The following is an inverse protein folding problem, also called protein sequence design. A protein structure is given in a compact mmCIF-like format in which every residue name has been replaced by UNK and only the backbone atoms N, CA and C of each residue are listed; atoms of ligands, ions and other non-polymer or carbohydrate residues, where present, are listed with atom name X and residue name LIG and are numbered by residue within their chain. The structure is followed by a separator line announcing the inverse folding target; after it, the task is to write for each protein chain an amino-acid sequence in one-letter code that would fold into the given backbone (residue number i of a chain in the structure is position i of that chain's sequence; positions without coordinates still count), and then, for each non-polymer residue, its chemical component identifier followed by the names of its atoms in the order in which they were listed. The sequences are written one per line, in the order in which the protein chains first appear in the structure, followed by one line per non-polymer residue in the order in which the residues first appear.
data_IF_999763081337
#
_entry.id   IF_999763081337
#
_cell.length_a   1.000
_cell.length_b   1.000
_cell.length_c   1.000
_cell.angle_alpha   90.00
_cell.angle_beta   90.00
_cell.angle_gamma   90.00
#
_symmetry.space_group_name_H-M   'P 1'
#
loop_
_entity.id
_entity.type
_entity.pdbx_description
1 polymer ?
#
# COMPACT_ATOMS: atom_id res chain seq x y z
N UNK A 1 21.75 -1.59 -58.89
CA UNK A 1 21.13 -2.29 -57.72
C UNK A 1 21.35 -1.63 -56.08
N UNK A 2 19.78 -1.39 -55.86
CA UNK A 2 19.09 -0.90 -55.05
C UNK A 2 19.62 -0.91 -53.37
N UNK A 3 20.15 -0.06 -52.74
CA UNK A 3 20.41 -0.36 -51.08
C UNK A 3 19.32 0.13 -50.63
N UNK A 4 19.26 -0.84 -50.02
CA UNK A 4 17.90 -1.17 -49.15
C UNK A 4 18.39 -0.20 -47.52
N UNK A 5 17.62 0.68 -47.64
CA UNK A 5 17.58 1.76 -46.19
C UNK A 5 17.10 0.97 -45.52
N UNK A 6 17.79 0.25 -44.13
CA UNK A 6 17.50 0.01 -42.79
C UNK A 6 16.68 1.00 -42.10
N UNK A 7 15.43 0.64 -42.15
CA UNK A 7 14.49 1.18 -41.36
C UNK A 7 14.54 1.24 -39.96
N UNK A 8 14.92 2.03 -39.22
CA UNK A 8 15.25 1.89 -37.80
C UNK A 8 13.82 2.37 -37.15
N UNK A 9 13.70 1.53 -36.35
CA UNK A 9 12.44 1.81 -35.77
C UNK A 9 12.45 3.12 -34.93
N UNK A 10 11.98 4.05 -35.03
CA UNK A 10 11.67 5.58 -33.70
C UNK A 10 11.85 4.92 -32.69
N UNK A 11 11.98 4.50 -31.78
CA UNK A 11 11.59 4.66 -30.14
C UNK A 11 11.26 6.08 -29.91
N UNK A 12 10.06 5.67 -29.59
CA UNK A 12 9.00 7.15 -29.40
C UNK A 12 9.35 6.44 -27.71
N UNK A 13 10.04 7.46 -27.09
CA UNK A 13 9.67 7.77 -25.51
C UNK A 13 8.73 8.17 -25.04
N UNK A 14 7.35 7.19 -25.12
CA UNK A 14 6.63 8.53 -24.06
C UNK A 14 7.22 8.38 -22.95
N UNK A 15 7.50 9.97 -22.19
CA UNK A 15 7.70 10.37 -20.88
C UNK A 15 6.52 10.06 -20.20
N UNK A 16 6.53 8.99 -19.23
CA UNK A 16 6.03 8.70 -18.37
C UNK A 16 5.20 9.45 -17.17
N UNK A 17 6.21 10.74 -17.20
CA UNK A 17 5.68 11.26 -16.04
C UNK A 17 4.81 12.59 -16.06
N UNK A 18 4.76 12.74 -17.81
CA UNK A 18 3.25 13.69 -17.56
C UNK A 18 1.99 13.14 -17.51
N UNK A 19 1.62 11.54 -17.61
CA UNK A 19 0.21 11.66 -17.43
C UNK A 19 -0.51 11.03 -15.90
N UNK A 20 0.87 11.18 -14.94
CA UNK A 20 0.65 10.66 -13.64
C UNK A 20 0.65 12.14 -13.13
N UNK A 21 0.75 13.19 -13.27
CA UNK A 21 0.58 14.22 -12.72
C UNK A 21 -0.60 15.06 -12.76
N UNK A 22 -1.17 15.10 -14.11
CA UNK A 22 -2.41 15.62 -14.47
C UNK A 22 -3.94 14.96 -13.57
N UNK A 23 -3.85 15.69 -12.18
CA UNK A 23 -4.98 15.10 -11.23
C UNK A 23 -4.36 15.05 -10.20
N UNK A 24 -3.17 15.63 -9.67
CA UNK A 24 -2.41 15.36 -8.26
C UNK A 24 -2.76 16.82 -7.72
N UNK A 25 -3.16 16.97 -6.44
CA UNK A 25 -3.13 18.17 -5.85
C UNK A 25 -1.60 18.88 -5.80
N UNK A 26 -1.78 20.12 -5.79
CA UNK A 26 -0.67 20.90 -5.94
C UNK A 26 0.56 20.17 -4.37
N UNK A 27 0.11 20.32 -3.43
CA UNK A 27 0.90 19.61 -2.39
C UNK A 27 1.58 18.30 -2.65
N UNK A 28 1.15 17.34 -3.59
CA UNK A 28 1.63 15.93 -4.05
C UNK A 28 2.49 16.02 -5.12
N UNK A 29 2.75 17.16 -5.79
CA UNK A 29 3.39 17.22 -6.77
C UNK A 29 4.89 16.83 -7.34
N UNK A 30 5.06 17.33 -5.56
CA UNK A 30 6.79 17.40 -5.29
C UNK A 30 7.24 15.83 -4.28
N UNK A 31 6.12 14.89 -3.98
CA UNK A 31 6.51 13.95 -3.79
C UNK A 31 7.21 12.89 -4.73
N UNK A 32 8.20 12.70 -4.71
CA UNK A 32 8.71 11.57 -5.95
C UNK A 32 9.10 10.39 -5.29
N UNK A 33 8.79 10.12 -3.61
CA UNK A 33 9.93 8.72 -3.34
C UNK A 33 8.51 8.85 -2.15
N UNK A 34 8.71 7.36 -1.54
CA UNK A 34 7.94 7.26 -0.23
C UNK A 34 8.44 8.00 0.98
N UNK A 35 9.77 8.31 0.71
CA UNK A 35 10.46 8.71 2.02
C UNK A 35 10.13 10.48 2.40
N UNK A 36 9.99 10.74 0.49
CA UNK A 36 9.34 12.50 0.58
C UNK A 36 7.94 12.49 1.77
N UNK A 37 7.20 11.59 1.84
CA UNK A 37 5.73 11.64 2.72
C UNK A 37 6.18 12.09 4.49
N UNK A 38 6.91 11.12 4.50
CA UNK A 38 7.46 11.59 6.23
C UNK A 38 7.85 13.15 6.42
N UNK A 39 8.42 13.81 5.35
CA UNK A 39 8.72 15.72 5.68
C UNK A 39 7.48 16.08 5.42
N UNK A 40 6.33 15.92 4.42
CA UNK A 40 5.19 16.81 4.41
C UNK A 40 4.32 16.28 5.34
N UNK A 41 4.13 14.95 5.92
CA UNK A 41 3.36 14.87 7.06
C UNK A 41 3.84 15.83 8.31
N UNK A 42 5.11 15.73 8.69
CA UNK A 42 5.63 16.96 9.75
C UNK A 42 5.25 17.90 9.52
N UNK A 43 4.78 18.41 8.35
CA UNK A 43 4.13 20.37 8.42
C UNK A 43 3.07 19.71 8.27
N UNK A 44 2.40 19.01 8.39
CA UNK A 44 0.63 18.94 8.07
C UNK A 44 0.16 18.49 9.74
N UNK A 45 0.65 17.19 10.30
CA UNK A 45 -0.04 16.61 11.31
C UNK A 45 0.28 17.83 12.62
N UNK A 46 -0.49 17.75 13.42
CA UNK A 46 -0.10 17.84 14.50
C UNK A 46 0.80 17.19 15.37
N UNK A 47 2.28 17.60 16.37
CA UNK A 47 3.50 17.63 16.42
C UNK A 47 2.84 15.91 17.28
N UNK A 48 1.97 15.69 18.17
CA UNK A 48 1.86 14.44 19.12
C UNK A 48 1.21 13.18 17.70
N UNK A 49 0.53 13.39 17.13
CA UNK A 49 -0.30 12.68 16.07
C UNK A 49 1.16 12.02 15.51
N UNK A 50 2.37 13.03 14.86
CA UNK A 50 3.33 13.06 14.05
C UNK A 50 4.21 11.95 14.75
N UNK A 51 4.45 12.48 16.06
CA UNK A 51 5.12 10.82 16.82
C UNK A 51 5.05 10.55 16.96
N UNK A 52 3.26 10.05 17.34
CA UNK A 52 2.37 8.97 16.97
C UNK A 52 2.91 7.95 16.29
N UNK A 53 2.48 8.21 14.80
CA UNK A 53 2.93 7.59 13.65
C UNK A 53 4.29 7.36 13.20
N UNK A 54 5.15 7.87 13.66
CA UNK A 54 6.83 8.03 13.18
C UNK A 54 7.76 7.23 14.02
N UNK A 55 7.25 7.56 15.41
CA UNK A 55 8.21 6.96 16.61
C UNK A 55 7.77 5.11 16.64
N UNK A 56 8.86 4.62 16.86
CA UNK A 56 9.12 3.16 17.16
C UNK A 56 9.31 2.80 18.48
N UNK A 57 9.83 1.46 19.09
CA UNK A 57 10.09 1.35 20.75
C UNK A 57 11.19 1.78 20.99
N UNK A 58 11.29 2.27 22.46
CA UNK A 58 12.50 2.84 22.90
C UNK A 58 13.11 4.24 21.94
N UNK A 59 14.64 3.63 21.49
CA UNK A 59 15.45 4.28 20.67
C UNK A 59 15.32 4.21 19.34
N UNK A 60 14.42 3.33 18.93
CA UNK A 60 14.11 3.40 17.34
C UNK A 60 15.57 2.50 16.55
N UNK A 61 15.89 2.02 17.18
CA UNK A 61 16.88 0.65 16.80
C UNK A 61 16.54 -0.24 15.39
N UNK A 62 15.46 -1.22 15.80
CA UNK A 62 14.76 -1.93 15.02
C UNK A 62 14.05 -0.94 14.06
N UNK A 63 13.79 0.37 13.86
CA UNK A 63 12.92 1.20 13.06
C UNK A 63 14.37 1.22 12.04
N UNK A 64 15.52 1.74 12.56
CA UNK A 64 16.41 2.06 11.54
C UNK A 64 17.01 0.72 10.81
N UNK A 65 16.93 -0.43 11.70
CA UNK A 65 17.59 -1.47 11.37
C UNK A 65 16.98 -2.59 10.02
N UNK A 66 15.27 -2.39 10.27
CA UNK A 66 14.12 -2.63 8.99
C UNK A 66 14.44 -1.84 7.55
N UNK A 67 14.99 -0.34 7.92
CA UNK A 67 15.33 0.16 6.44
C UNK A 67 16.48 -0.08 6.20
N UNK A 68 17.89 -0.74 6.80
CA UNK A 68 19.07 -0.78 6.33
C UNK A 68 19.55 -2.12 5.85
N UNK A 69 19.04 -2.96 6.39
CA UNK A 69 18.73 -4.81 5.91
C UNK A 69 19.10 -4.38 3.87
N UNK A 70 18.07 -3.69 3.74
CA UNK A 70 17.60 -3.56 2.51
C UNK A 70 18.97 -3.27 1.71
N UNK A 71 20.15 -2.41 2.02
CA UNK A 71 21.71 -1.86 1.68
C UNK A 71 22.13 -2.99 1.31
N UNK A 72 22.39 -3.93 2.12
CA UNK A 72 22.80 -5.39 1.81
C UNK A 72 22.40 -5.89 0.66
N UNK A 73 21.67 -5.46 0.15
CA UNK A 73 20.90 -6.34 -1.68
C UNK A 73 21.36 -5.19 -2.87
N UNK A 74 21.87 -5.96 -3.42
CA UNK A 74 22.34 -5.45 -4.73
C UNK A 74 21.44 -5.24 -5.89
N UNK A 75 20.75 -4.83 -6.91
CA UNK A 75 20.48 -5.06 -8.15
C UNK A 75 21.09 -5.76 -9.08
N UNK A 76 21.11 -6.84 -10.16
CA UNK A 76 21.80 -7.21 -10.83
C UNK A 76 21.54 -6.92 -12.15
N UNK A 77 22.29 -5.75 -13.23
CA UNK A 77 21.72 -5.54 -13.78
C UNK A 77 21.92 -6.61 -15.58
N UNK A 78 21.00 -7.01 -16.09
CA UNK A 78 20.42 -7.72 -17.26
C UNK A 78 20.52 -7.03 -18.39
N UNK A 79 21.08 -7.09 -19.18
CA UNK A 79 21.19 -6.26 -20.62
C UNK A 79 20.83 -7.19 -21.36
N UNK A 80 20.36 -6.36 -22.66
CA UNK A 80 19.86 -6.97 -23.73
C UNK A 80 18.45 -8.03 -23.54
N UNK A 81 17.90 -7.80 -22.82
CA UNK A 81 16.32 -8.21 -22.00
C UNK A 81 15.67 -7.60 -22.57
N UNK A 82 14.33 -7.83 -23.28
CA UNK A 82 13.02 -7.67 -23.55
C UNK A 82 12.11 -7.65 -22.33
N UNK A 83 11.74 -5.83 -22.16
CA UNK A 83 11.21 -5.98 -20.59
C UNK A 83 9.90 -5.32 -21.27
N UNK A 84 9.07 -5.35 -22.57
CA UNK A 84 8.29 -4.53 -23.04
C UNK A 84 6.98 -5.41 -22.26
N UNK A 85 6.64 -6.64 -22.21
CA UNK A 85 5.78 -7.47 -21.28
C UNK A 85 5.56 -7.26 -19.80
N UNK A 86 5.95 -6.63 -18.83
CA UNK A 86 6.45 -6.82 -17.46
C UNK A 86 5.37 -6.81 -16.94
N UNK A 87 4.57 -7.86 -15.78
CA UNK A 87 3.70 -7.61 -15.19
C UNK A 87 3.54 -7.72 -13.72
N UNK A 88 2.92 -6.73 -12.92
CA UNK A 88 3.26 -7.22 -11.49
C UNK A 88 1.88 -8.12 -11.04
N UNK A 89 0.97 -8.23 -11.67
CA UNK A 89 -0.10 -9.24 -11.29
C UNK A 89 0.31 -10.14 -10.37
N UNK A 90 -0.51 -10.85 -9.61
CA UNK A 90 -0.47 -12.31 -9.00
C UNK A 90 -1.14 -12.88 -8.36
N UNK A 91 -1.78 -14.09 -8.29
CA UNK A 91 -2.77 -14.61 -7.76
C UNK A 91 -2.70 -15.10 -6.13
N UNK A 92 -3.81 -14.26 -4.96
CA UNK A 92 -3.47 -14.76 -3.88
C UNK A 92 -4.84 -15.48 -3.10
N UNK A 93 -4.53 -16.97 -2.69
CA UNK A 93 -6.14 -17.06 -2.07
C UNK A 93 -7.31 -17.06 -3.06
N UNK A 94 -6.84 -17.47 -4.44
CA UNK A 94 -7.85 -17.89 -5.31
C UNK A 94 -9.04 -15.95 -5.76
N UNK A 95 -7.61 -14.86 -5.41
CA UNK A 95 -7.73 -14.03 -5.93
C UNK A 95 -6.86 -13.16 -6.35
N UNK A 96 -6.88 -12.50 -7.90
CA UNK A 96 -6.08 -11.73 -8.26
C UNK A 96 -5.64 -10.53 -8.44
N UNK A 97 -4.85 -10.10 -7.77
CA UNK A 97 -4.30 -9.13 -7.10
C UNK A 97 -3.35 -8.12 -8.64
N UNK A 98 -3.55 -6.63 -8.55
CA UNK A 98 -2.89 -6.01 -10.08
C UNK A 98 -0.96 -5.74 -9.25
N UNK A 99 -0.66 -5.70 -8.25
CA UNK A 99 0.58 -5.66 -7.77
C UNK A 99 0.67 -6.70 -6.28
N UNK A 100 2.19 -6.84 -5.91
CA UNK A 100 2.49 -7.71 -4.98
C UNK A 100 2.93 -7.28 -3.49
N UNK A 101 1.91 -5.96 -3.62
CA UNK A 101 2.09 -5.33 -1.62
C UNK A 101 0.46 -5.03 -1.96
N UNK A 102 0.41 -4.67 -0.65
CA UNK A 102 -1.09 -3.79 -0.46
C UNK A 102 -0.84 -2.66 1.35
N UNK A 103 -1.70 -2.76 1.28
CA UNK A 103 -2.08 -1.54 2.55
C UNK A 103 -2.01 -2.80 3.89
N UNK A 104 -1.23 -2.70 4.86
CA UNK A 104 -0.95 -2.93 6.41
C UNK A 104 -1.71 -2.43 7.37
N UNK A 105 -2.21 -3.52 7.85
CA UNK A 105 -3.28 -2.95 9.22
C UNK A 105 -2.70 -2.02 9.86
N UNK A 106 -3.02 -0.55 9.74
CA UNK A 106 -2.32 0.39 10.70
C UNK A 106 -3.53 0.87 12.00
N UNK A 107 -3.41 0.65 13.03
CA UNK A 107 -4.16 1.33 14.36
C UNK A 107 -3.63 2.38 14.28
N UNK A 108 -5.48 3.17 14.37
CA UNK A 108 -6.01 4.13 14.68
C UNK A 108 -5.76 5.37 13.67
N UNK A 109 -5.80 4.75 12.55
CA UNK A 109 -5.69 5.12 11.40
C UNK A 109 -6.54 6.94 11.29
N UNK A 110 -7.96 6.36 11.93
CA UNK A 110 -9.03 7.73 12.41
C UNK A 110 -8.04 8.78 13.06
N UNK A 111 -6.76 8.78 13.73
CA UNK A 111 -6.14 9.78 14.34
C UNK A 111 -5.09 10.66 12.81
N UNK A 112 -5.15 9.96 11.73
CA UNK A 112 -4.37 11.03 10.93
C UNK A 112 -5.34 11.47 9.70
N UNK A 113 -6.58 10.96 10.10
CA UNK A 113 -8.00 11.13 8.73
C UNK A 113 -9.10 10.62 9.27
N UNK A 114 -9.85 11.35 9.21
CA UNK A 114 -11.51 10.73 9.36
C UNK A 114 -11.92 9.87 8.37
N UNK A 115 -12.27 8.74 9.12
CA UNK A 115 -12.95 7.19 8.88
C UNK A 115 -11.31 7.04 7.90
N UNK A 116 -10.20 6.87 8.29
CA UNK A 116 -9.04 6.43 7.60
C UNK A 116 -8.85 5.14 7.09
N UNK A 117 -9.30 4.19 7.99
CA UNK A 117 -9.63 2.92 7.19
C UNK A 117 -10.65 2.37 5.98
N UNK A 118 -11.64 3.15 6.29
CA UNK A 118 -12.13 2.82 4.82
C UNK A 118 -11.57 3.79 3.60
N UNK A 119 -11.17 4.84 3.94
CA UNK A 119 -10.04 5.76 2.99
C UNK A 119 -9.17 4.84 2.45
N UNK A 120 -8.81 3.94 3.02
CA UNK A 120 -7.42 3.38 2.84
C UNK A 120 -8.02 1.86 1.82
N UNK A 121 -8.93 1.37 3.01
CA UNK A 121 -9.34 0.64 2.09
C UNK A 121 -10.18 -0.08 0.81
N UNK A 122 -10.85 1.42 0.83
CA UNK A 122 -11.37 1.63 -0.58
C UNK A 122 -10.36 2.53 -1.97
N UNK A 123 -9.27 3.18 -1.38
CA UNK A 123 -8.13 3.41 -2.20
C UNK A 123 -7.41 1.73 -2.58
N UNK A 124 -7.43 0.92 -1.58
CA UNK A 124 -6.71 -0.22 -2.04
C UNK A 124 -7.68 -1.40 -2.58
N UNK A 125 -8.80 -1.03 -2.80
CA UNK A 125 -10.15 -1.49 -3.85
C UNK A 125 -10.02 -0.61 -5.23
N UNK A 126 -9.89 0.09 -5.49
CA UNK A 126 -9.39 1.12 -6.51
C UNK A 126 -8.59 0.42 -7.46
N UNK A 127 -6.97 0.44 -6.66
CA UNK A 127 -6.08 0.01 -7.29
C UNK A 127 -5.79 -1.57 -7.39
N UNK A 128 -6.84 -2.16 -6.39
CA UNK A 128 -7.07 -3.94 -7.04
C UNK A 128 -5.49 -4.47 -5.88
N UNK A 129 -5.27 -4.34 -4.80
CA UNK A 129 -4.14 -4.07 -4.14
C UNK A 129 -4.81 -5.10 -2.82
N UNK A 130 -3.79 -5.77 -2.16
CA UNK A 130 -4.87 -6.41 -1.02
C UNK A 130 -4.27 -5.36 0.12
N UNK A 131 -5.66 -5.39 1.41
CA UNK A 131 -5.98 -4.22 2.11
C UNK A 131 -5.91 -4.90 3.42
N UNK A 132 -5.54 -4.93 4.74
CA UNK A 132 -5.91 -5.31 5.60
C UNK A 132 -6.27 -4.56 6.96
N UNK A 133 -7.19 -4.97 7.27
CA UNK A 133 -8.32 -3.63 8.40
C UNK A 133 -7.67 -4.04 9.48
N UNK A 134 -7.84 -3.24 10.57
CA UNK A 134 -6.93 -3.62 11.92
C UNK A 134 -7.96 -3.81 12.90
N UNK A 135 -8.13 -4.73 13.71
CA UNK A 135 -9.07 -5.03 14.80
C UNK A 135 -9.26 -3.66 15.90
N UNK A 136 -8.29 -3.11 16.09
CA UNK A 136 -8.75 -1.62 16.78
C UNK A 136 -9.27 -0.96 16.11
N UNK A 137 -9.92 -0.78 14.68
CA UNK A 137 -10.44 0.25 13.86
C UNK A 137 -11.55 0.53 14.98
N UNK A 138 -12.18 1.95 14.82
CA UNK A 138 -13.38 2.52 15.31
C UNK A 138 -14.64 2.40 14.81
N UNK A 139 -14.75 1.63 13.47
CA UNK A 139 -15.35 1.27 12.36
C UNK A 139 -15.94 -0.07 12.39
N UNK A 140 -17.29 -0.39 12.38
CA UNK A 140 -18.10 -1.95 12.20
C UNK A 140 -17.27 -2.37 10.95
N UNK A 141 -17.17 -3.30 11.29
CA UNK A 141 -16.79 -4.27 10.32
C UNK A 141 -17.35 -4.41 9.09
N UNK A 142 -19.12 -4.52 9.32
CA UNK A 142 -19.90 -4.16 8.01
C UNK A 142 -19.73 -3.25 7.03
N UNK A 143 -19.39 -1.53 7.79
CA UNK A 143 -19.03 -0.41 7.47
C UNK A 143 -17.81 -0.90 6.02
N UNK A 144 -17.51 -1.34 6.51
CA UNK A 144 -15.82 -1.61 5.69
C UNK A 144 -15.73 -2.76 4.49
N UNK A 145 -16.66 -3.80 5.13
CA UNK A 145 -16.76 -4.98 4.26
C UNK A 145 -17.70 -4.06 2.81
N UNK A 146 -18.89 -3.62 3.35
CA UNK A 146 -19.75 -3.01 2.19
C UNK A 146 -18.73 -1.85 1.29
N UNK A 147 -17.70 -1.12 1.80
CA UNK A 147 -17.46 0.01 1.25
C UNK A 147 -15.91 -0.39 0.05
N UNK A 148 -15.27 -1.79 1.05
CA UNK A 148 -13.85 -2.40 0.30
C UNK A 148 -14.10 -4.11 0.34
N UNK A 149 -15.05 -5.03 -0.21
CA UNK A 149 -15.56 -6.15 -0.39
C UNK A 149 -13.65 -6.65 -0.28
N UNK A 150 -13.81 -7.79 0.49
CA UNK A 150 -12.61 -8.81 0.46
C UNK A 150 -11.14 -8.09 1.04
N UNK A 151 -11.46 -7.11 1.64
CA UNK A 151 -10.21 -6.92 3.03
C UNK A 151 -10.37 -7.54 3.97
N UNK A 152 -9.18 -7.87 4.13
CA UNK A 152 -8.31 -9.04 5.47
C UNK A 152 -8.72 -8.28 7.09
N UNK A 153 -8.74 -8.85 7.62
CA UNK A 153 -9.09 -8.43 8.85
C UNK A 153 -7.86 -8.76 9.76
N UNK A 154 -7.18 -8.57 10.70
CA UNK A 154 -6.29 -8.73 11.51
C UNK A 154 -7.02 -8.92 12.82
N UNK A 155 -7.70 -10.05 13.41
CA UNK A 155 -7.86 -10.62 14.36
C UNK A 155 -7.15 -10.94 15.48
N UNK A 156 -7.59 -9.75 16.70
CA UNK A 156 -6.88 -10.15 18.10
C UNK A 156 -7.28 -10.84 19.26
N UNK A 157 -7.00 -12.31 19.24
CA UNK A 157 -7.49 -13.09 19.94
C UNK A 157 -7.09 -12.87 21.21
N UNK A 158 -8.03 -12.69 22.68
CA UNK A 158 -8.05 -12.48 23.89
C UNK A 158 -7.43 -13.99 24.32
N UNK A 159 -6.53 -13.42 25.71
CA UNK A 159 -6.13 -14.58 25.91
C UNK A 159 -6.41 -15.54 26.80
N UNK A 160 -7.81 -15.94 26.86
CA UNK A 160 -8.60 -16.41 27.15
C UNK A 160 -9.15 -18.02 26.27
N UNK A 161 -8.79 -19.14 26.73
CA UNK A 161 -9.07 -19.90 25.29
C UNK A 161 -10.37 -20.87 25.07
N UNK A 162 -11.59 -19.93 25.75
CA UNK A 162 -12.90 -19.81 25.57
C UNK A 162 -13.13 -19.34 23.77
N UNK A 163 -13.75 -20.17 23.23
CA UNK A 163 -14.23 -19.32 21.87
C UNK A 163 -15.18 -18.59 21.82
N UNK A 164 -14.93 -17.53 21.67
CA UNK A 164 -15.99 -16.01 21.53
C UNK A 164 -16.62 -16.38 20.55
N UNK A 165 -17.73 -17.32 20.18
CA UNK A 165 -18.84 -17.83 19.10
C UNK A 165 -19.29 -16.01 18.46
N UNK A 166 -18.89 -15.05 18.89
CA UNK A 166 -18.84 -13.85 18.51
C UNK A 166 -18.65 -13.07 17.22
N UNK A 167 -16.91 -13.62 17.78
CA UNK A 167 -15.92 -13.41 16.22
C UNK A 167 -16.70 -13.70 15.17
N UNK A 168 -16.45 -15.31 15.21
CA UNK A 168 -16.34 -16.35 14.19
C UNK A 168 -17.75 -15.73 13.74
N UNK A 169 -18.86 -15.21 14.23
CA UNK A 169 -20.32 -15.23 14.02
C UNK A 169 -20.19 -13.84 12.83
N UNK A 170 -19.30 -12.72 13.36
CA UNK A 170 -19.44 -11.71 12.25
C UNK A 170 -18.46 -11.83 11.24
N UNK A 171 -17.41 -13.28 11.21
CA UNK A 171 -16.33 -13.60 10.04
C UNK A 171 -17.89 -14.21 9.26
N UNK A 172 -18.66 -15.29 9.41
CA UNK A 172 -19.83 -15.78 8.72
C UNK A 172 -20.56 -15.15 8.07
N UNK A 173 -20.97 -13.78 8.73
CA UNK A 173 -22.48 -13.15 8.22
C UNK A 173 -21.38 -11.67 7.75
N UNK A 174 -20.65 -11.27 7.27
CA UNK A 174 -19.75 -10.36 6.79
C UNK A 174 -19.30 -10.70 5.57
N UNK A 175 -19.61 -11.59 5.04
CA UNK A 175 -18.86 -12.33 3.84
C UNK A 175 -17.33 -12.00 3.17
N UNK A 176 -16.65 -11.92 4.15
CA UNK A 176 -14.92 -11.32 4.24
C UNK A 176 -14.24 -12.83 3.92
#
# INVERSE_FOLDING_TARGET
MTMNALHQPTITQTDPSGCYAAGLPAKLRHILSLADFEHAARSHLPRPIFGYIQGAAEDNHSLKDNRRVFDDYGFTTRVLVDVSSRKQHIRLFDRDYASPFGIAPMGIAALSTYRGDIVLATAAQQENIPSIMSGSSLIPLEEVADAAPGTWFQAYLPGDPTPHRSLDNAYRQGGL
#
